data_IF_533452454589
#
_entry.id   IF_533452454589
#
_cell.length_a   1.000
_cell.length_b   1.000
_cell.length_c   1.000
_cell.angle_alpha   90.00
_cell.angle_beta   90.00
_cell.angle_gamma   90.00
#
_symmetry.space_group_name_H-M   'P 1'
#
loop_
_entity.id
_entity.type
_entity.pdbx_description
1 polymer ?
#
# COMPACT_ATOMS: atom_id res chain seq x y z
N UNK A 1 10.06 -12.68 -20.57
CA UNK A 1 9.39 -12.64 -19.41
C UNK A 1 9.65 -14.46 -18.46
N UNK A 2 10.97 -14.23 -17.83
CA UNK A 2 11.42 -15.81 -17.68
C UNK A 2 10.32 -16.81 -16.90
N UNK A 3 9.08 -15.65 -16.25
CA UNK A 3 7.75 -16.79 -15.90
C UNK A 3 6.98 -16.66 -16.75
N UNK A 4 6.54 -16.88 -18.02
CA UNK A 4 5.86 -17.33 -19.33
C UNK A 4 4.68 -16.67 -18.96
N UNK A 5 4.23 -15.12 -18.52
CA UNK A 5 3.61 -14.12 -18.24
C UNK A 5 3.84 -13.17 -19.67
N UNK A 6 2.13 -12.91 -20.79
CA UNK A 6 2.01 -11.73 -21.46
C UNK A 6 1.70 -10.78 -20.39
N UNK A 7 2.36 -9.92 -21.05
CA UNK A 7 2.07 -8.50 -20.37
C UNK A 7 1.81 -7.38 -21.77
N UNK A 8 0.67 -6.56 -21.47
CA UNK A 8 0.01 -5.83 -22.35
C UNK A 8 0.56 -5.12 -21.65
N UNK A 9 0.94 -3.94 -21.93
CA UNK A 9 1.30 -1.97 -21.44
C UNK A 9 0.10 -1.26 -22.07
N UNK A 10 -0.45 -1.07 -20.98
CA UNK A 10 -0.99 0.13 -21.60
C UNK A 10 -0.96 1.89 -20.25
N UNK A 11 0.13 2.33 -21.39
CA UNK A 11 0.74 3.87 -20.60
C UNK A 11 -0.46 4.49 -21.21
N UNK A 12 -0.89 5.27 -20.32
CA UNK A 12 -1.54 6.61 -20.39
C UNK A 12 -1.05 7.51 -21.19
N UNK A 13 -1.36 7.85 -22.45
CA UNK A 13 -1.32 8.78 -23.06
C UNK A 13 -2.51 9.48 -22.81
N UNK A 14 -2.24 11.24 -22.01
CA UNK A 14 -3.09 12.02 -21.80
C UNK A 14 -4.54 11.89 -22.30
N UNK A 15 -4.77 11.19 -23.65
CA UNK A 15 -6.13 11.42 -24.95
C UNK A 15 -7.06 10.27 -24.53
N UNK A 16 -6.79 9.33 -23.99
CA UNK A 16 -7.43 8.04 -24.40
C UNK A 16 -7.06 6.85 -22.90
N UNK A 17 -7.92 7.07 -22.28
CA UNK A 17 -8.58 5.91 -21.18
C UNK A 17 -9.24 5.03 -22.31
N UNK A 18 -10.26 5.79 -22.94
CA UNK A 18 -11.18 4.81 -24.16
C UNK A 18 -10.84 4.04 -25.03
N UNK A 19 -9.21 4.27 -25.14
CA UNK A 19 -8.61 2.86 -26.11
C UNK A 19 -8.39 1.55 -25.99
N UNK A 20 -8.60 1.64 -24.42
CA UNK A 20 -8.66 -0.08 -24.09
C UNK A 20 -9.31 -0.92 -24.75
N UNK A 21 -10.35 -0.68 -26.34
CA UNK A 21 -10.95 -1.68 -27.09
C UNK A 21 -9.78 -2.74 -26.94
N UNK A 22 -8.69 -3.14 -26.30
CA UNK A 22 -8.42 -4.02 -26.20
C UNK A 22 -8.33 -5.54 -25.55
N UNK A 23 -8.98 -5.03 -24.28
CA UNK A 23 -9.26 -5.90 -23.53
C UNK A 23 -10.88 -5.75 -23.39
N UNK A 24 -11.21 -7.89 -24.72
CA UNK A 24 -12.28 -8.09 -24.67
C UNK A 24 -12.90 -9.22 -23.66
N UNK A 25 -13.82 -9.90 -24.00
CA UNK A 25 -13.68 -11.33 -23.30
C UNK A 25 -12.86 -12.06 -23.98
N UNK A 26 -12.41 -11.76 -25.09
CA UNK A 26 -11.55 -13.31 -25.98
C UNK A 26 -9.68 -12.90 -25.65
N UNK A 27 -9.71 -11.77 -24.81
CA UNK A 27 -8.44 -11.76 -23.86
C UNK A 27 -8.75 -11.23 -22.45
N UNK A 28 -9.26 -12.06 -21.43
CA UNK A 28 -9.62 -11.85 -20.22
C UNK A 28 -8.26 -11.61 -19.79
N UNK A 29 -7.91 -10.55 -18.83
CA UNK A 29 -6.64 -10.60 -18.02
C UNK A 29 -6.68 -11.27 -17.26
N UNK A 30 -5.29 -11.80 -16.59
CA UNK A 30 -5.45 -12.73 -15.59
C UNK A 30 -5.11 -11.42 -14.23
N UNK A 31 -5.04 -10.33 -14.42
CA UNK A 31 -4.20 -9.37 -13.53
C UNK A 31 -4.44 -7.90 -14.07
N UNK A 32 -4.88 -7.18 -13.24
CA UNK A 32 -5.26 -5.31 -13.61
C UNK A 32 -3.98 -4.55 -12.96
N UNK A 33 -3.00 -4.37 -13.18
CA UNK A 33 -2.53 -3.47 -12.42
C UNK A 33 -2.47 -1.94 -12.81
N UNK A 34 -2.89 -0.79 -11.85
CA UNK A 34 -2.82 -0.07 -11.64
C UNK A 34 -2.07 1.08 -10.72
N UNK A 35 -1.01 1.77 -11.62
CA UNK A 35 0.00 2.73 -10.20
C UNK A 35 -0.26 3.96 -10.94
N UNK A 36 -0.75 5.01 -10.46
CA UNK A 36 -0.63 6.29 -10.62
C UNK A 36 -0.79 7.16 -9.41
N UNK A 37 -0.23 8.23 -9.83
CA UNK A 37 -0.57 9.01 -8.11
C UNK A 37 -1.79 9.89 -8.15
N UNK A 38 -2.67 10.05 -9.09
CA UNK A 38 -4.08 10.52 -9.18
C UNK A 38 -5.02 9.73 -8.80
N UNK A 39 -5.63 10.45 -7.57
CA UNK A 39 -6.63 9.52 -7.13
C UNK A 39 -7.96 9.35 -8.22
N UNK A 40 -8.59 9.54 -8.88
CA UNK A 40 -9.25 9.35 -10.06
C UNK A 40 -9.36 8.32 -10.64
N UNK A 41 -7.72 8.29 -11.22
CA UNK A 41 -7.36 6.84 -12.41
C UNK A 41 -8.23 5.69 -11.74
N UNK A 42 -7.56 4.89 -10.41
CA UNK A 42 -8.06 4.26 -9.69
C UNK A 42 -9.56 3.80 -10.55
N UNK A 43 -10.30 4.85 -9.69
CA UNK A 43 -12.03 5.46 -10.32
C UNK A 43 -12.36 5.07 -11.21
N UNK A 44 -11.70 5.09 -12.45
CA UNK A 44 -11.64 5.26 -14.21
C UNK A 44 -11.47 3.95 -14.42
N UNK A 45 -10.21 3.34 -13.53
CA UNK A 45 -10.52 1.74 -14.26
C UNK A 45 -11.24 0.56 -13.82
N UNK A 46 -11.64 1.18 -12.67
CA UNK A 46 -12.65 0.24 -11.90
C UNK A 46 -14.03 0.38 -12.58
N UNK A 47 -14.51 1.43 -12.87
CA UNK A 47 -15.47 1.56 -13.20
C UNK A 47 -15.64 0.98 -14.93
N UNK A 48 -14.42 0.96 -16.02
CA UNK A 48 -14.06 0.83 -16.68
C UNK A 48 -14.30 -0.98 -16.70
N UNK A 49 -13.93 -1.87 -15.51
CA UNK A 49 -13.72 -3.51 -15.27
C UNK A 49 -15.09 -3.75 -15.00
N UNK A 50 -15.97 -3.05 -14.36
CA UNK A 50 -17.17 -3.24 -13.88
C UNK A 50 -18.48 -3.13 -15.14
N UNK A 51 -18.26 -2.11 -16.01
CA UNK A 51 -18.77 -1.86 -17.03
C UNK A 51 -19.02 -3.13 -18.20
N UNK A 52 -17.53 -3.54 -17.94
CA UNK A 52 -16.91 -4.61 -19.38
C UNK A 52 -16.97 -5.97 -18.33
N UNK A 53 -17.63 -5.97 -17.41
CA UNK A 53 -18.14 -6.81 -16.70
C UNK A 53 -16.72 -8.10 -16.07
N UNK A 54 -15.64 -7.14 -16.31
CA UNK A 54 -14.34 -7.96 -15.78
C UNK A 54 -14.36 -8.54 -14.56
N UNK A 55 -14.12 -9.70 -14.24
CA UNK A 55 -13.53 -10.06 -13.04
C UNK A 55 -12.36 -9.95 -12.49
N UNK A 56 -11.68 -9.59 -12.95
CA UNK A 56 -9.87 -9.96 -13.05
C UNK A 56 -9.47 -9.35 -11.24
N UNK A 57 -8.51 -9.80 -10.76
CA UNK A 57 -8.27 -8.92 -9.66
C UNK A 57 -7.28 -8.14 -9.77
N UNK A 58 -7.34 -7.21 -9.02
CA UNK A 58 -6.59 -5.57 -9.07
C UNK A 58 -5.59 -5.25 -8.30
N UNK A 59 -4.60 -5.10 -8.79
CA UNK A 59 -3.39 -4.61 -8.21
C UNK A 59 -3.09 -3.44 -8.17
N UNK A 60 -3.17 -2.16 -7.09
CA UNK A 60 -3.06 -0.74 -7.51
C UNK A 60 -2.19 -0.50 -6.20
N UNK A 61 -1.24 0.70 -6.62
CA UNK A 61 -1.25 1.84 -5.57
C UNK A 61 -2.32 2.73 -4.85
N UNK A 62 -2.17 2.61 -3.56
CA UNK A 62 -3.47 3.28 -2.53
C UNK A 62 -3.81 4.84 -3.11
N UNK A 63 -2.61 5.45 -3.60
CA UNK A 63 -2.75 6.38 -4.06
C UNK A 63 -3.34 6.97 -5.30
N UNK A 64 -3.71 5.83 -6.42
CA UNK A 64 -4.85 5.88 -7.13
C UNK A 64 -6.36 6.12 -6.59
N UNK A 65 -6.51 5.72 -5.51
CA UNK A 65 -8.45 6.18 -5.29
C UNK A 65 -8.24 7.07 -3.90
N UNK A 66 -9.00 7.40 -3.62
CA UNK A 66 -9.16 8.45 -2.34
C UNK A 66 -10.32 7.03 -1.36
N UNK A 67 -9.37 6.79 -0.77
CA UNK A 67 -10.04 5.60 0.35
C UNK A 67 -10.55 6.09 1.47
N UNK A 68 -11.11 7.22 1.67
CA UNK A 68 -12.06 8.23 2.61
C UNK A 68 -13.38 8.48 2.21
N UNK A 69 -13.31 8.41 0.69
CA UNK A 69 -14.60 8.69 0.14
C UNK A 69 -15.01 7.98 -0.36
N UNK A 70 -14.64 6.47 -1.37
CA UNK A 70 -14.42 5.55 -1.94
C UNK A 70 -15.13 4.85 -0.72
N UNK A 71 -16.37 4.03 -1.35
CA UNK A 71 -17.48 2.69 -0.71
C UNK A 71 -16.77 1.73 -1.25
N UNK A 72 -16.50 0.96 -0.26
CA UNK A 72 -15.56 -0.58 -0.55
C UNK A 72 -16.61 -1.40 -1.26
N UNK A 73 -18.04 -1.40 -1.27
CA UNK A 73 -18.76 -2.17 -2.16
C UNK A 73 -18.68 -1.38 -3.39
N UNK A 74 -17.53 -0.64 -4.01
CA UNK A 74 -17.39 -0.59 -5.68
C UNK A 74 -16.40 -1.54 -5.89
N UNK A 75 -15.61 -1.89 -4.69
CA UNK A 75 -14.57 -3.26 -5.16
C UNK A 75 -15.63 -4.58 -5.10
N UNK A 76 -17.02 -4.39 -4.98
CA UNK A 76 -17.41 -5.89 -4.80
C UNK A 76 -17.19 -6.46 -5.87
N UNK A 77 -17.15 -7.95 -5.98
CA UNK A 77 -16.73 -8.98 -7.26
C UNK A 77 -15.57 -9.15 -7.88
N UNK A 78 -14.42 -8.38 -7.04
CA UNK A 78 -13.57 -9.10 -7.29
C UNK A 78 -12.17 -9.17 -5.96
N UNK A 79 -11.12 -9.42 -6.34
CA UNK A 79 -9.85 -9.50 -5.48
C UNK A 79 -9.03 -7.77 -6.01
N UNK A 80 -9.11 -7.00 -4.39
CA UNK A 80 -8.63 -5.97 -4.79
C UNK A 80 -7.26 -5.77 -3.58
N UNK A 81 -5.76 -5.50 -4.27
CA UNK A 81 -4.82 -5.54 -3.32
C UNK A 81 -4.20 -4.11 -3.71
N UNK A 82 -4.36 -3.40 -2.33
CA UNK A 82 -3.32 -2.22 -2.67
C UNK A 82 -1.88 -1.89 -2.07
N UNK A 83 -1.02 -1.84 -2.64
CA UNK A 83 0.28 -0.80 -2.30
C UNK A 83 -0.18 0.11 -1.57
N UNK A 84 -0.01 0.42 -0.15
CA UNK A 84 -0.55 1.51 0.70
C UNK A 84 0.80 1.45 1.56
N UNK A 85 1.09 2.11 1.22
CA UNK A 85 2.17 2.74 2.79
C UNK A 85 2.25 3.50 3.70
N UNK A 86 0.99 3.78 3.46
CA UNK A 86 0.68 4.64 4.95
C UNK A 86 -0.92 3.83 5.83
N UNK A 87 -0.98 2.79 5.33
CA UNK A 87 -1.07 1.53 6.14
C UNK A 87 -1.20 1.42 7.72
N UNK A 88 -2.38 1.48 8.51
CA UNK A 88 -2.28 1.27 9.50
C UNK A 88 -2.86 0.68 10.36
N UNK A 89 -2.66 -0.83 10.82
CA UNK A 89 -3.46 -1.89 11.41
C UNK A 89 -3.97 -1.21 12.55
N UNK A 90 -5.33 -0.92 12.80
CA UNK A 90 -5.27 -0.25 14.10
C UNK A 90 -5.61 -1.72 14.97
N UNK A 91 -5.47 -2.77 14.41
CA UNK A 91 -5.95 -4.14 15.63
C UNK A 91 -4.53 -4.39 16.22
N UNK A 92 -3.76 -3.96 15.80
CA UNK A 92 -2.44 -3.70 17.10
C UNK A 92 -2.02 -3.03 18.53
N UNK A 93 -2.31 -3.84 19.09
CA UNK A 93 -2.12 -3.22 20.53
C UNK A 93 -1.57 -1.83 20.76
N UNK A 94 -0.34 -1.95 20.45
CA UNK A 94 0.68 -0.55 20.18
C UNK A 94 0.09 0.32 19.84
N UNK A 95 -0.33 0.22 18.33
CA UNK A 95 -1.26 1.05 17.62
C UNK A 95 -2.01 1.96 18.26
N UNK A 96 -3.18 1.13 19.29
CA UNK A 96 -4.21 1.58 20.06
C UNK A 96 -3.52 2.26 21.24
N UNK A 97 -2.46 1.60 21.87
CA UNK A 97 -2.11 2.54 23.06
C UNK A 97 -1.09 3.79 22.68
N UNK A 98 -0.64 3.89 21.60
CA UNK A 98 -0.44 5.20 21.16
C UNK A 98 -1.37 6.22 20.74
N UNK A 99 -2.29 5.64 19.81
CA UNK A 99 -3.10 6.33 19.93
C UNK A 99 -4.51 7.04 21.20
N UNK A 100 -4.43 6.19 21.84
CA UNK A 100 -4.78 7.02 23.77
C UNK A 100 -3.86 7.38 24.15
N UNK A 101 -2.96 7.33 24.18
CA UNK A 101 -1.41 7.90 25.03
C UNK A 101 -1.76 9.27 23.67
N UNK A 102 -1.90 9.58 22.55
CA UNK A 102 -1.75 10.75 21.63
C UNK A 102 -2.67 11.19 22.43
N UNK A 103 -3.99 11.24 22.17
CA UNK A 103 -5.43 11.68 22.38
C UNK A 103 -5.35 12.62 24.15
N UNK A 104 -4.79 11.94 24.81
CA UNK A 104 -5.04 12.26 26.35
C UNK A 104 -4.12 13.30 26.60
N UNK A 105 -2.80 12.87 25.47
CA UNK A 105 -1.70 14.20 25.53
C UNK A 105 -1.98 15.62 24.51
N UNK A 106 -2.53 15.34 23.33
CA UNK A 106 -2.80 16.08 22.68
C UNK A 106 -4.12 16.75 22.22
N UNK A 107 -5.28 16.32 23.04
CA UNK A 107 -6.73 16.19 22.57
C UNK A 107 -7.11 16.08 21.37
N UNK A 108 -6.16 15.25 20.79
CA UNK A 108 -6.38 15.40 19.23
C UNK A 108 -6.50 13.67 18.75
N UNK A 109 -6.55 12.95 17.43
CA UNK A 109 -6.25 11.96 16.64
C UNK A 109 -5.20 12.20 16.37
N UNK A 110 -3.91 11.10 16.30
CA UNK A 110 -2.89 11.15 15.32
C UNK A 110 -2.96 11.19 13.98
N UNK A 111 -2.58 12.02 13.33
CA UNK A 111 -1.98 11.88 12.21
C UNK A 111 -1.33 10.81 11.72
N UNK A 112 -1.38 10.12 9.97
CA UNK A 112 -0.45 9.50 9.82
C UNK A 112 1.26 9.94 9.80
N UNK A 113 1.62 11.21 9.86
CA UNK A 113 2.97 11.36 10.00
C UNK A 113 3.15 11.80 11.54
N UNK A 114 2.43 11.40 12.63
CA UNK A 114 2.75 11.48 13.93
C UNK A 114 2.95 9.91 13.81
N UNK A 115 2.30 9.12 13.71
CA UNK A 115 2.65 7.97 13.41
C UNK A 115 3.91 7.64 13.25
N UNK A 116 4.42 7.64 11.98
CA UNK A 116 5.42 7.82 10.66
C UNK A 116 6.88 8.37 11.46
N UNK A 117 6.37 9.38 12.32
CA UNK A 117 7.48 10.25 13.11
C UNK A 117 7.64 9.28 14.45
N UNK A 118 6.83 8.97 14.79
CA UNK A 118 7.42 8.18 16.14
C UNK A 118 8.09 6.86 15.75
N UNK A 119 7.77 5.97 14.68
CA UNK A 119 8.76 5.01 14.18
C UNK A 119 9.88 5.18 14.13
N UNK A 120 10.16 6.58 13.06
CA UNK A 120 11.37 6.90 12.62
C UNK A 120 12.00 7.38 13.62
N UNK A 121 12.12 8.14 15.02
CA UNK A 121 12.46 8.52 15.93
C UNK A 121 12.83 7.02 16.67
N UNK A 122 11.76 6.52 17.03
CA UNK A 122 12.31 5.05 17.77
C UNK A 122 13.54 4.02 16.93
N UNK A 123 12.87 4.36 15.39
CA UNK A 123 13.92 3.03 14.61
C UNK A 123 15.49 3.58 14.58
N UNK A 124 15.13 4.79 14.04
CA UNK A 124 16.51 5.33 14.35
C UNK A 124 17.28 6.04 15.67
N UNK A 125 16.61 6.53 16.79
CA UNK A 125 17.41 6.44 17.51
C UNK A 125 17.45 4.68 18.25
N UNK A 126 17.12 3.81 17.82
CA UNK A 126 17.98 2.76 18.85
C UNK A 126 19.29 1.96 17.88
N UNK A 127 18.93 2.52 16.06
CA UNK A 127 20.37 1.73 15.55
C UNK A 127 21.34 3.22 15.67
N UNK A 128 20.98 4.28 15.94
CA UNK A 128 22.03 5.21 16.46
C UNK A 128 22.99 4.32 17.46
N UNK A 129 21.50 4.21 18.78
CA UNK A 129 22.72 3.66 20.07
C UNK A 129 23.87 2.93 19.80
N UNK A 130 23.13 1.49 18.67
CA UNK A 130 23.49 0.58 19.06
C UNK A 130 24.91 0.38 17.94
N UNK A 131 24.67 1.26 16.87
CA UNK A 131 25.53 1.12 15.40
C UNK A 131 26.65 2.20 15.71
N UNK A 132 26.38 3.33 16.30
CA UNK A 132 27.18 4.70 16.28
C UNK A 132 27.51 5.07 15.05
N UNK A 133 28.63 5.24 14.56
CA UNK A 133 29.24 5.41 13.59
C UNK A 133 29.43 4.27 12.16
N UNK A 134 28.32 3.03 12.82
CA UNK A 134 28.19 2.46 11.62
C UNK A 134 27.16 2.05 11.25
N UNK A 135 26.75 3.08 11.52
CA UNK A 135 25.00 3.14 11.28
C UNK A 135 24.16 2.15 9.72
N UNK A 136 24.85 2.73 8.81
CA UNK A 136 24.90 1.77 7.77
C UNK A 136 24.70 0.61 7.57
N UNK A 137 25.83 0.32 7.90
CA UNK A 137 26.54 -1.39 8.13
C UNK A 137 25.05 -2.47 9.03
N UNK A 138 24.72 -1.59 10.28
CA UNK A 138 23.41 -1.95 11.15
C UNK A 138 21.98 -2.03 10.33
N UNK A 139 22.04 -0.87 9.66
CA UNK A 139 20.83 -1.46 8.64
C UNK A 139 20.66 -2.16 7.20
N UNK A 140 22.23 -2.60 7.01
CA UNK A 140 22.13 -4.16 5.66
C UNK A 140 21.96 -5.16 6.62
N UNK A 141 21.85 -5.39 8.10
CA UNK A 141 21.94 -6.59 8.69
C UNK A 141 20.69 -7.50 8.30
N UNK A 142 19.22 -6.60 8.79
CA UNK A 142 17.99 -7.86 8.76
C UNK A 142 16.97 -6.28 8.72
N UNK A 143 16.00 -6.74 8.33
CA UNK A 143 14.75 -6.08 8.36
C UNK A 143 14.30 -6.12 9.82
N UNK A 144 13.82 -4.86 10.06
CA UNK A 144 13.07 -4.25 11.22
C UNK A 144 11.15 -4.18 11.37
N UNK A 145 10.63 -5.03 11.60
CA UNK A 145 9.07 -4.92 11.57
C UNK A 145 8.35 -5.22 12.97
N UNK A 146 8.37 -6.11 14.23
CA UNK A 146 7.67 -6.34 15.10
C UNK A 146 7.37 -4.85 16.03
N UNK A 147 8.29 -4.01 16.09
CA UNK A 147 8.10 -3.16 17.16
C UNK A 147 7.62 -1.74 16.68
N UNK A 148 6.81 -1.47 15.64
CA UNK A 148 6.38 -0.12 15.30
C UNK A 148 5.36 -0.30 14.56
N UNK A 149 4.65 0.65 14.88
CA UNK A 149 3.18 1.39 15.16
C UNK A 149 3.17 0.70 13.17
N UNK A 150 3.58 1.27 12.00
CA UNK A 150 3.33 1.07 10.82
C UNK A 150 4.19 -0.59 10.89
N UNK A 151 4.82 -0.71 9.81
CA UNK A 151 5.35 -1.70 8.82
C UNK A 151 6.40 -1.88 8.62
N UNK A 152 7.10 -1.17 9.77
CA UNK A 152 8.33 -1.96 9.63
C UNK A 152 9.44 -1.10 8.90
N UNK A 153 10.60 -1.23 9.02
CA UNK A 153 12.04 -0.88 7.71
C UNK A 153 12.77 -2.05 7.98
N UNK A 154 13.10 -2.10 6.29
CA UNK A 154 13.92 -2.75 5.57
C UNK A 154 14.60 -2.09 4.50
N UNK A 155 16.15 -1.85 5.33
CA UNK A 155 16.79 -1.12 4.12
C UNK A 155 18.32 -1.66 3.67
N UNK A 156 17.89 -3.31 3.84
CA UNK A 156 19.05 -4.16 3.11
C UNK A 156 19.30 -4.15 1.73
N UNK A 157 20.83 -3.58 1.20
CA UNK A 157 20.96 -2.94 0.07
C UNK A 157 20.53 -1.77 -0.53
N UNK A 158 19.36 -1.17 0.00
CA UNK A 158 19.40 0.30 -0.45
C UNK A 158 19.13 1.50 0.77
N UNK A 159 18.85 2.85 -0.06
CA UNK A 159 19.22 4.08 1.17
C UNK A 159 17.39 4.47 1.07
N UNK A 160 16.81 3.43 0.61
CA UNK A 160 15.06 3.61 1.04
C UNK A 160 14.65 2.81 1.56
N UNK A 161 13.59 2.77 2.18
CA UNK A 161 12.85 1.54 3.10
C UNK A 161 11.99 0.90 2.10
N UNK A 162 12.67 -0.59 2.17
CA UNK A 162 12.08 -1.56 1.07
C UNK A 162 10.66 -2.22 1.29
N UNK A 163 10.09 -1.79 2.83
CA UNK A 163 8.95 -1.95 3.12
C UNK A 163 7.68 -1.53 2.34
N UNK A 164 7.03 -2.62 1.57
CA UNK A 164 5.64 -1.94 1.06
C UNK A 164 4.83 -2.88 1.22
N UNK A 165 4.05 -2.71 2.07
CA UNK A 165 2.77 -3.40 2.45
C UNK A 165 1.92 -3.56 1.40
N UNK A 166 0.84 -4.74 1.13
CA UNK A 166 -0.03 -5.03 0.42
C UNK A 166 -1.41 -5.05 1.31
N UNK A 167 -1.71 -4.68 1.19
CA UNK A 167 -3.47 -5.07 2.03
C UNK A 167 -4.35 -5.51 0.42
N UNK A 168 -4.98 -6.19 1.35
CA UNK A 168 -6.30 -6.69 0.76
C UNK A 168 -7.79 -6.04 1.16
N UNK A 169 -8.80 -6.12 0.69
CA UNK A 169 -10.32 -5.81 1.11
C UNK A 169 -10.49 -7.06 1.22
N UNK A 170 -10.37 -7.56 2.67
CA UNK A 170 -11.42 -8.51 3.59
C UNK A 170 -13.05 -8.32 4.40
N UNK A 171 -13.70 -8.66 4.35
CA UNK A 171 -15.25 -8.45 4.91
C UNK A 171 -15.01 -7.10 5.55
N UNK A 172 -15.23 -6.09 4.25
CA UNK A 172 -14.98 -4.99 4.33
C UNK A 172 -13.89 -3.54 4.82
N UNK A 173 -12.73 -4.52 5.74
CA UNK A 173 -11.54 -4.37 5.98
C UNK A 173 -10.31 -4.45 5.13
N UNK A 174 -10.12 -3.30 5.25
CA UNK A 174 -8.11 -3.53 4.84
C UNK A 174 -7.31 -4.28 5.74
N UNK A 175 -6.73 -5.45 5.12
CA UNK A 175 -6.33 -6.36 6.19
C UNK A 175 -4.60 -6.30 4.90
N UNK A 176 -3.41 -6.63 6.19
CA UNK A 176 -2.09 -6.52 5.41
C UNK A 176 -1.94 -8.27 5.25
N UNK A 177 -1.51 -8.59 3.60
CA UNK A 177 -1.33 -10.02 3.22
C UNK A 177 0.02 -10.39 3.29
N UNK A 178 0.95 -8.86 3.40
CA UNK A 178 2.20 -9.42 2.81
C UNK A 178 3.06 -9.51 4.39
N UNK A 179 4.33 -10.03 4.61
CA UNK A 179 5.08 -9.79 5.69
C UNK A 179 4.48 -9.91 6.76
N UNK A 180 3.89 -11.13 7.16
CA UNK A 180 4.06 -11.60 8.25
C UNK A 180 5.05 -12.86 8.39
#
# INVERSE_FOLDING_TARGET
>A
TEAGYQVADFRKTREKLDSTAAITEANKPGHVAVFSGTETDGNKVLNMLTKRRLTAPLLASASCFNLQTIQSSSFSGRDVYLMDTEFVDSSKPQVRDFQNLYFTKRNTVPSIYALQGYDALLFFGRMLHKYRNQLRSGLDTKTYADDYLLSGFNYLRSNDNQVVPIVQLDDMKWVRVNGQ
#
